data_IF_894348928661
#
_entry.id   IF_894348928661
#
_cell.length_a   1.000
_cell.length_b   1.000
_cell.length_c   1.000
_cell.angle_alpha   90.00
_cell.angle_beta   90.00
_cell.angle_gamma   90.00
#
_symmetry.space_group_name_H-M   'P 1'
#
loop_
_entity.id
_entity.type
_entity.pdbx_description
1 polymer ?
#
# COMPACT_ATOMS: atom_id res chain seq x y z
N UNK A 1 -11.52 -24.72 -41.89
CA UNK A 1 -10.34 -24.34 -41.97
C UNK A 1 -10.44 -22.79 -40.81
N UNK A 2 -9.73 -23.57 -39.81
CA UNK A 2 -9.60 -22.72 -37.99
C UNK A 2 -8.96 -21.92 -38.47
N UNK A 3 -8.94 -20.83 -38.19
CA UNK A 3 -8.01 -20.03 -37.79
C UNK A 3 -7.81 -19.73 -35.96
N UNK A 4 -7.34 -20.90 -35.30
CA UNK A 4 -7.44 -20.44 -33.80
C UNK A 4 -5.88 -19.48 -33.96
N UNK A 5 -6.41 -17.99 -33.48
CA UNK A 5 -5.59 -17.24 -33.21
C UNK A 5 -4.88 -17.43 -31.75
N UNK A 6 -3.44 -17.59 -31.98
CA UNK A 6 -2.62 -17.75 -30.75
C UNK A 6 -2.79 -16.09 -30.37
N UNK A 7 -3.38 -16.21 -29.09
CA UNK A 7 -2.99 -15.54 -28.30
C UNK A 7 -1.80 -15.45 -27.44
N UNK A 8 -0.60 -15.42 -27.91
CA UNK A 8 0.01 -15.55 -27.19
C UNK A 8 0.27 -14.27 -26.15
N UNK A 9 0.19 -14.69 -25.21
CA UNK A 9 0.72 -13.41 -23.64
C UNK A 9 2.06 -13.10 -24.03
N UNK A 10 2.31 -11.83 -24.00
CA UNK A 10 2.94 -11.20 -24.57
C UNK A 10 3.62 -10.91 -22.96
N UNK A 11 4.54 -11.22 -22.63
CA UNK A 11 5.14 -11.13 -21.47
C UNK A 11 5.10 -9.70 -21.21
N UNK A 12 5.02 -9.02 -19.83
CA UNK A 12 4.86 -7.27 -20.08
C UNK A 12 5.67 -6.75 -19.66
N UNK A 13 5.93 -5.76 -20.81
CA UNK A 13 7.37 -5.07 -21.08
C UNK A 13 7.75 -4.52 -19.14
N UNK A 14 9.00 -4.69 -18.78
CA UNK A 14 9.63 -3.92 -18.06
C UNK A 14 9.73 -2.39 -18.01
N UNK A 15 9.17 -2.01 -17.44
CA UNK A 15 9.67 -0.22 -17.15
C UNK A 15 10.35 -0.18 -15.87
N UNK A 16 10.46 -0.56 -14.63
CA UNK A 16 11.51 -0.25 -13.72
C UNK A 16 11.92 -1.99 -13.44
N UNK A 17 13.18 -2.27 -13.14
CA UNK A 17 13.52 -3.15 -12.38
C UNK A 17 14.73 -3.28 -11.81
N UNK A 18 14.50 -3.44 -10.64
CA UNK A 18 15.94 -3.82 -8.98
C UNK A 18 15.89 -5.15 -9.27
N UNK A 19 17.51 -5.30 -9.04
CA UNK A 19 17.77 -6.37 -8.30
C UNK A 19 19.32 -6.46 -7.63
N UNK A 20 18.89 -6.94 -6.32
CA UNK A 20 19.16 -6.90 -5.03
C UNK A 20 19.51 -5.54 -4.50
N UNK A 21 19.02 -5.02 -4.64
CA UNK A 21 18.99 -3.68 -4.54
C UNK A 21 19.76 -3.43 -3.02
N UNK A 22 20.49 -2.94 -2.29
CA UNK A 22 20.59 -2.62 -1.27
C UNK A 22 21.37 -1.15 -0.92
N UNK A 23 20.54 -0.26 0.36
CA UNK A 23 21.78 0.91 1.11
C UNK A 23 21.98 0.40 2.70
N UNK A 24 23.12 1.21 2.74
CA UNK A 24 23.75 1.32 4.04
C UNK A 24 24.27 2.73 3.77
N UNK A 25 23.69 3.23 5.36
CA UNK A 25 24.48 4.92 5.40
C UNK A 25 25.77 4.08 6.54
N UNK A 26 27.08 4.33 6.79
CA UNK A 26 28.15 3.36 7.79
C UNK A 26 27.74 2.03 8.17
N UNK A 27 27.21 1.87 8.94
CA UNK A 27 27.40 0.70 9.28
C UNK A 27 25.74 -0.29 9.47
N UNK A 28 24.59 1.06 9.50
CA UNK A 28 23.26 0.88 9.45
C UNK A 28 22.73 0.51 7.76
N UNK A 29 22.09 -0.56 7.80
CA UNK A 29 21.60 -1.37 6.48
C UNK A 29 20.21 -1.19 6.51
N UNK A 30 19.43 0.31 5.81
CA UNK A 30 18.38 0.38 5.89
C UNK A 30 17.26 -0.30 4.74
N UNK A 31 18.24 -0.36 3.28
CA UNK A 31 17.88 -1.46 2.18
C UNK A 31 18.67 -2.27 2.31
N UNK A 32 17.59 -3.77 2.13
CA UNK A 32 18.51 -4.90 1.75
C UNK A 32 18.14 -5.77 0.94
N UNK A 33 18.47 -6.05 -0.20
CA UNK A 33 18.28 -7.40 -1.06
C UNK A 33 17.01 -7.14 -1.84
N UNK A 34 16.75 -5.94 -2.31
CA UNK A 34 15.60 -5.21 -3.28
C UNK A 34 15.61 -5.86 -4.31
N UNK A 35 14.69 -7.05 -4.49
CA UNK A 35 14.36 -7.89 -6.10
C UNK A 35 12.79 -7.29 -6.60
N UNK A 36 12.50 -6.68 -7.06
CA UNK A 36 11.49 -5.67 -7.67
C UNK A 36 11.25 -5.37 -9.43
N UNK A 37 10.40 -6.39 -10.23
CA UNK A 37 9.91 -6.00 -11.46
C UNK A 37 9.00 -5.30 -11.32
N UNK A 38 8.87 -4.23 -12.48
CA UNK A 38 7.41 -2.97 -12.27
C UNK A 38 7.11 -3.35 -14.08
N UNK A 39 5.98 -3.25 -14.44
CA UNK A 39 5.65 -3.83 -15.60
C UNK A 39 5.51 -2.22 -15.85
N UNK A 40 5.67 -1.88 -17.73
CA UNK A 40 4.96 -0.57 -17.78
C UNK A 40 3.51 -0.46 -17.74
N UNK A 41 3.54 1.04 -17.40
CA UNK A 41 1.96 1.45 -17.33
C UNK A 41 1.30 1.13 -15.37
N UNK A 42 2.30 0.17 -15.21
CA UNK A 42 1.65 -0.25 -14.00
C UNK A 42 1.77 0.71 -12.72
N UNK A 43 0.96 0.82 -11.38
CA UNK A 43 0.87 1.48 -9.85
C UNK A 43 1.51 0.64 -9.18
N UNK A 44 2.55 0.86 -8.95
CA UNK A 44 2.98 0.30 -7.75
C UNK A 44 2.80 1.35 -6.49
N UNK A 45 3.01 0.87 -5.27
CA UNK A 45 2.66 1.19 -4.10
C UNK A 45 3.51 0.67 -3.17
N UNK A 46 5.10 1.60 -2.55
CA UNK A 46 5.61 0.84 -1.49
C UNK A 46 4.82 1.16 -0.06
N UNK A 47 4.20 0.86 0.63
CA UNK A 47 3.64 0.76 1.81
C UNK A 47 4.32 0.13 2.81
N UNK A 48 4.26 1.13 3.73
CA UNK A 48 4.80 0.77 5.24
C UNK A 48 5.18 1.33 6.43
N UNK A 49 5.73 1.49 7.18
CA UNK A 49 5.87 2.31 8.27
C UNK A 49 6.89 3.07 7.69
N UNK A 50 6.56 4.13 8.89
CA UNK A 50 8.36 5.37 8.61
C UNK A 50 9.28 4.50 9.13
N UNK A 51 10.18 4.65 8.32
CA UNK A 51 11.84 4.78 8.24
C UNK A 51 12.12 2.80 7.90
N UNK A 52 11.18 2.41 7.52
CA UNK A 52 11.29 1.17 7.00
C UNK A 52 12.07 0.97 5.52
N UNK A 53 12.23 2.04 4.78
CA UNK A 53 13.43 1.98 3.75
C UNK A 53 12.52 2.72 2.55
N UNK A 54 11.43 3.21 2.14
CA UNK A 54 10.75 3.47 1.18
C UNK A 54 11.13 4.78 0.35
N UNK A 55 11.62 5.36 1.53
CA UNK A 55 11.79 7.01 0.82
C UNK A 55 12.73 6.59 0.45
N UNK A 56 14.04 5.97 1.10
CA UNK A 56 15.58 5.42 0.19
C UNK A 56 15.23 4.76 -0.63
N UNK A 57 14.41 3.95 -1.15
CA UNK A 57 14.39 2.94 -2.33
C UNK A 57 13.93 4.36 -3.66
N UNK A 58 12.95 5.10 -3.00
CA UNK A 58 13.00 6.15 -4.18
C UNK A 58 13.42 6.85 -4.34
N UNK A 59 14.61 7.22 -3.61
CA UNK A 59 15.55 8.51 -3.77
C UNK A 59 16.47 7.23 -4.67
N UNK A 60 16.90 6.29 -4.40
CA UNK A 60 17.73 5.14 -5.22
C UNK A 60 17.19 4.96 -6.56
N UNK A 61 16.00 4.88 -6.91
CA UNK A 61 15.59 4.95 -7.82
C UNK A 61 15.67 6.25 -8.62
N UNK A 62 15.53 7.39 -8.12
CA UNK A 62 15.92 9.01 -8.68
C UNK A 62 17.21 9.03 -8.95
N UNK A 63 17.95 8.08 -8.48
CA UNK A 63 19.13 9.06 -8.36
C UNK A 63 19.94 10.06 -7.12
N UNK A 64 19.12 10.18 -6.45
CA UNK A 64 19.05 11.18 -5.31
C UNK A 64 20.18 10.99 -4.40
N UNK A 65 20.27 9.25 -4.08
CA UNK A 65 20.93 8.52 -3.19
C UNK A 65 21.50 7.37 -4.55
N UNK A 66 23.14 7.27 -3.98
CA UNK A 66 23.58 5.86 -4.30
C UNK A 66 23.48 4.69 -3.77
N UNK A 67 23.51 3.73 -4.81
CA UNK A 67 22.84 2.24 -4.43
C UNK A 67 24.02 1.73 -3.83
N UNK A 68 24.59 1.01 -2.63
CA UNK A 68 25.20 0.45 -1.95
C UNK A 68 25.65 -0.80 -2.88
N UNK A 69 24.63 -1.69 -3.00
CA UNK A 69 25.04 -2.95 -3.87
C UNK A 69 23.71 -3.50 -4.75
N UNK A 70 24.25 -4.32 -5.64
CA UNK A 70 22.64 -4.73 -6.51
C UNK A 70 22.65 -3.42 -8.07
N UNK A 71 21.77 -3.45 -8.41
CA UNK A 71 21.46 -2.76 -9.71
C UNK A 71 19.89 -2.49 -9.90
N UNK A 72 19.73 -1.26 -10.68
CA UNK A 72 18.63 -0.21 -11.26
C UNK A 72 18.60 -0.33 -12.77
N UNK A 73 17.73 -0.63 -13.29
CA UNK A 73 17.14 -0.81 -14.70
C UNK A 73 15.30 -0.05 -14.77
N UNK A 74 16.12 0.86 -15.82
CA UNK A 74 14.68 1.05 -16.41
C UNK A 74 14.30 1.14 -18.00
N UNK A 75 13.49 0.57 -18.12
CA UNK A 75 13.40 0.02 -19.66
C UNK A 75 14.54 -0.60 -20.07
N UNK A 76 15.04 -1.67 -19.49
CA UNK A 76 16.03 -2.42 -19.78
C UNK A 76 17.56 -1.69 -19.62
N UNK A 77 17.63 -0.63 -19.85
CA UNK A 77 18.82 0.33 -19.17
C UNK A 77 19.32 0.70 -18.03
N UNK A 78 20.54 0.32 -17.72
CA UNK A 78 21.03 -0.12 -16.73
C UNK A 78 21.36 1.57 -16.21
N UNK A 79 20.66 2.25 -15.30
CA UNK A 79 21.10 3.29 -15.00
C UNK A 79 21.45 3.29 -13.20
N UNK A 80 21.92 2.67 -12.63
CA UNK A 80 22.49 2.74 -11.28
C UNK A 80 23.28 3.97 -11.23
N UNK A 81 24.26 4.38 -11.89
CA UNK A 81 25.67 5.34 -11.56
C UNK A 81 24.97 6.14 -12.36
N UNK A 82 24.13 6.52 -13.08
CA UNK A 82 23.45 8.21 -13.67
C UNK A 82 22.89 8.78 -12.85
N UNK A 83 22.97 9.91 -12.91
CA UNK A 83 22.27 11.19 -12.11
C UNK A 83 20.94 11.42 -12.61
N UNK A 84 20.23 12.12 -11.81
CA UNK A 84 18.86 11.91 -11.90
C UNK A 84 18.38 12.42 -13.18
N UNK A 85 19.04 13.42 -13.88
CA UNK A 85 18.78 14.02 -15.25
C UNK A 85 18.68 13.03 -16.48
N UNK A 86 19.17 12.07 -16.12
CA UNK A 86 19.98 10.94 -17.20
C UNK A 86 19.39 9.44 -17.24
N UNK A 87 17.73 9.24 -16.48
CA UNK A 87 17.27 8.46 -15.58
C UNK A 87 16.01 8.32 -16.72
N UNK A 88 15.29 9.37 -17.29
CA UNK A 88 14.16 9.33 -17.56
C UNK A 88 12.92 9.13 -16.58
N UNK A 89 13.05 10.26 -15.81
CA UNK A 89 12.11 10.20 -14.60
C UNK A 89 11.80 11.03 -14.29
N UNK A 90 10.49 11.46 -13.73
CA UNK A 90 10.23 12.63 -12.90
C UNK A 90 9.41 12.82 -11.39
N UNK A 91 9.66 13.29 -10.57
CA UNK A 91 9.50 13.01 -8.76
C UNK A 91 8.78 14.18 -8.45
N UNK A 92 8.13 13.75 -7.41
CA UNK A 92 7.21 14.54 -7.02
C UNK A 92 7.37 14.37 -5.50
N UNK A 93 7.70 15.36 -4.72
CA UNK A 93 8.13 15.84 -3.26
C UNK A 93 7.13 15.63 -2.44
N UNK A 94 7.39 15.16 -1.32
CA UNK A 94 6.36 15.49 -0.11
C UNK A 94 5.64 16.89 0.20
N UNK A 95 6.54 17.64 0.26
CA UNK A 95 6.36 19.55 -0.02
C UNK A 95 6.54 20.08 -1.01
N UNK A 96 5.83 19.44 -2.24
CA UNK A 96 5.60 19.91 -3.79
C UNK A 96 7.01 20.36 -4.26
N UNK A 97 8.20 20.69 -3.31
CA UNK A 97 9.03 21.82 -3.44
C UNK A 97 8.81 22.66 -4.95
N UNK A 98 7.15 23.89 -4.96
CA UNK A 98 7.43 24.38 -6.10
C UNK A 98 8.29 25.50 -5.65
N UNK A 99 8.48 26.72 -6.41
CA UNK A 99 9.27 27.40 -6.34
C UNK A 99 8.64 29.24 -6.07
N UNK A 100 8.77 29.42 -5.19
CA UNK A 100 7.30 30.17 -4.74
C UNK A 100 7.77 32.20 -5.39
N UNK A 101 8.98 32.36 -6.15
CA UNK A 101 8.98 33.17 -6.46
C UNK A 101 8.23 33.40 -7.79
N UNK A 102 7.75 32.15 -8.78
CA UNK A 102 7.29 31.72 -9.75
C UNK A 102 6.09 31.32 -9.62
N UNK A 103 5.40 32.19 -10.94
CA UNK A 103 3.86 31.56 -11.20
C UNK A 103 3.73 30.43 -11.16
N UNK A 104 2.24 29.79 -11.41
CA UNK A 104 1.76 28.34 -11.81
C UNK A 104 2.66 28.24 -13.40
N UNK A 105 2.98 28.61 -14.41
CA UNK A 105 3.27 28.69 -16.00
C UNK A 105 4.50 28.56 -15.71
N UNK A 106 5.69 29.29 -15.09
CA UNK A 106 6.70 29.11 -14.97
C UNK A 106 7.61 28.06 -14.66
N UNK A 107 6.82 27.99 -12.64
CA UNK A 107 6.94 26.48 -12.31
C UNK A 107 7.17 25.42 -13.04
N UNK A 108 5.49 25.32 -13.81
CA UNK A 108 5.66 24.06 -14.86
C UNK A 108 6.66 24.04 -16.02
N UNK A 109 6.70 25.63 -16.84
CA UNK A 109 8.16 25.81 -17.65
C UNK A 109 9.47 25.33 -17.52
N UNK A 110 10.21 25.13 -16.59
CA UNK A 110 11.05 25.80 -15.78
C UNK A 110 12.29 24.49 -16.31
N UNK A 111 11.51 23.31 -16.90
CA UNK A 111 12.27 22.12 -16.83
C UNK A 111 12.95 21.87 -18.15
N UNK A 112 11.66 22.32 -18.44
CA UNK A 112 11.84 22.29 -20.53
C UNK A 112 12.56 23.44 -21.02
N UNK A 113 12.82 24.55 -20.19
CA UNK A 113 13.46 25.92 -20.49
C UNK A 113 14.68 25.29 -20.28
N UNK A 114 15.22 24.43 -19.03
CA UNK A 114 16.52 24.22 -19.23
C UNK A 114 17.41 23.22 -19.79
N UNK A 115 15.80 22.90 -20.48
CA UNK A 115 16.61 21.81 -21.76
C UNK A 115 16.32 22.33 -23.19
N UNK A 116 16.13 23.67 -23.10
CA UNK A 116 16.42 24.44 -24.45
C UNK A 116 15.39 24.19 -25.22
N UNK A 117 13.96 23.66 -25.04
CA UNK A 117 13.12 23.44 -25.50
C UNK A 117 12.48 24.67 -26.32
N UNK A 118 11.65 24.72 -27.47
CA UNK A 118 11.17 26.06 -27.93
C UNK A 118 10.04 26.77 -27.24
N UNK A 119 10.25 27.84 -27.21
CA UNK A 119 9.00 28.96 -26.48
C UNK A 119 7.38 28.35 -27.07
N UNK A 120 7.37 28.15 -27.99
CA UNK A 120 5.97 27.39 -28.59
C UNK A 120 5.64 25.87 -28.28
N UNK A 121 6.83 24.70 -28.34
CA UNK A 121 6.39 23.68 -27.30
C UNK A 121 6.39 23.73 -26.12
N UNK A 122 6.93 25.24 -25.51
CA UNK A 122 6.92 24.86 -23.83
C UNK A 122 5.52 25.08 -23.68
N UNK A 123 4.77 26.38 -24.73
CA UNK A 123 3.53 27.23 -24.33
C UNK A 123 2.45 26.02 -24.47
N UNK A 124 2.89 25.16 -25.39
CA UNK A 124 1.68 24.09 -26.06
C UNK A 124 1.74 23.03 -24.77
N UNK A 125 2.70 22.29 -23.95
CA UNK A 125 2.74 21.53 -22.97
C UNK A 125 2.22 21.85 -21.78
N UNK A 126 2.97 23.13 -21.58
CA UNK A 126 2.21 23.53 -20.03
C UNK A 126 0.57 24.01 -20.42
N UNK A 127 0.64 24.33 -21.10
CA UNK A 127 -1.66 24.45 -21.56
C UNK A 127 -2.07 22.97 -21.92
N UNK A 128 -1.18 21.88 -22.56
CA UNK A 128 -2.26 20.76 -22.24
C UNK A 128 -2.44 19.97 -20.60
N UNK A 129 -0.54 20.05 -20.10
CA UNK A 129 -1.04 19.76 -18.75
C UNK A 129 -1.18 20.38 -17.59
N UNK A 130 -1.34 21.56 -18.16
CA UNK A 130 -2.56 22.17 -17.20
C UNK A 130 -4.33 22.07 -17.28
N UNK A 131 -4.71 21.56 -18.83
CA UNK A 131 -5.78 21.40 -19.11
C UNK A 131 -6.20 20.08 -18.70
N UNK A 132 -5.20 18.30 -18.72
CA UNK A 132 -5.41 17.64 -17.51
C UNK A 132 -5.48 17.84 -16.07
N UNK A 133 -5.00 18.85 -15.91
CA UNK A 133 -5.28 19.18 -14.41
C UNK A 133 -6.45 19.96 -13.87
N UNK A 134 -7.41 20.71 -14.54
CA UNK A 134 -7.97 21.91 -14.35
C UNK A 134 -7.23 23.01 -13.86
N UNK A 135 -6.13 22.94 -13.98
CA UNK A 135 -5.71 24.15 -13.33
C UNK A 135 -4.97 25.50 -14.24
N UNK A 136 -5.64 25.31 -15.65
CA UNK A 136 -5.65 26.15 -16.81
C UNK A 136 -5.87 27.59 -15.85
N UNK A 137 -6.93 28.06 -15.11
CA UNK A 137 -7.15 28.93 -14.57
C UNK A 137 -6.23 29.81 -13.62
N UNK A 138 -5.45 29.30 -13.26
CA UNK A 138 -4.39 29.62 -12.03
C UNK A 138 -3.24 29.36 -13.01
N UNK A 139 -2.72 29.87 -13.75
CA UNK A 139 -1.52 29.37 -14.38
C UNK A 139 -0.67 31.20 -14.30
N UNK A 140 -0.95 32.30 -13.85
CA UNK A 140 -0.67 33.62 -13.24
C UNK A 140 -0.67 33.47 -11.74
N UNK A 141 -1.10 32.47 -11.15
CA UNK A 141 -1.26 32.76 -9.74
C UNK A 141 0.18 32.68 -9.22
N UNK A 142 0.78 32.59 -7.94
CA UNK A 142 1.94 32.43 -7.16
C UNK A 142 1.65 31.29 -6.17
N UNK A 143 2.65 30.00 -5.65
CA UNK A 143 2.35 29.56 -5.00
C UNK A 143 1.69 29.38 -3.63
N UNK A 144 1.80 30.88 -3.01
CA UNK A 144 0.92 31.35 -1.97
C UNK A 144 -0.35 31.85 -1.97
N UNK A 145 -0.77 31.72 -3.25
CA UNK A 145 -2.02 31.68 -3.58
C UNK A 145 -2.91 30.87 -3.19
N UNK A 146 -2.51 29.40 -3.58
CA UNK A 146 -2.92 28.64 -4.08
C UNK A 146 -3.23 27.56 -2.62
N UNK A 147 -4.50 26.60 -3.03
CA UNK A 147 -4.55 25.41 -1.71
C UNK A 147 -3.86 24.49 -1.70
N UNK A 148 -3.63 23.71 -0.87
CA UNK A 148 -3.04 22.42 -0.63
C UNK A 148 -3.17 21.44 -1.78
N UNK A 149 -4.02 21.21 -2.51
CA UNK A 149 -4.36 20.35 -3.74
C UNK A 149 -4.06 21.42 -4.74
N UNK A 150 -4.44 22.52 -5.44
CA UNK A 150 -3.76 23.22 -6.06
C UNK A 150 -2.70 23.28 -6.04
N UNK A 151 -1.48 23.15 -4.98
CA UNK A 151 -0.03 23.51 -5.38
C UNK A 151 0.35 21.70 -5.43
N UNK A 152 -0.82 20.91 -5.20
CA UNK A 152 -0.26 19.71 -5.42
C UNK A 152 -0.09 19.41 -7.14
N UNK A 153 -1.08 19.87 -7.68
CA UNK A 153 -1.85 19.72 -9.00
C UNK A 153 -0.02 20.28 -9.82
N UNK A 154 -0.22 21.49 -9.20
CA UNK A 154 0.99 21.83 -10.03
C UNK A 154 2.16 21.35 -9.61
N UNK A 155 3.00 20.80 -8.70
CA UNK A 155 3.83 19.86 -8.50
C UNK A 155 3.68 18.53 -9.55
N UNK A 156 2.51 17.62 -9.84
CA UNK A 156 2.14 17.13 -10.49
C UNK A 156 2.41 17.52 -12.33
N UNK A 157 2.54 18.85 -12.49
CA UNK A 157 2.03 19.41 -14.12
C UNK A 157 3.85 19.77 -13.51
N UNK A 158 4.76 19.89 -13.40
CA UNK A 158 5.93 20.19 -13.69
C UNK A 158 6.81 18.21 -14.00
N UNK A 159 5.70 17.38 -13.45
CA UNK A 159 6.58 16.30 -14.07
C UNK A 159 5.65 15.98 -15.14
N UNK A 160 4.74 16.21 -16.03
CA UNK A 160 3.43 16.06 -16.16
C UNK A 160 4.36 16.45 -17.94
N UNK A 161 4.53 17.66 -17.79
CA UNK A 161 5.15 18.59 -19.24
C UNK A 161 6.66 17.84 -19.47
N UNK A 162 7.22 17.17 -18.69
CA UNK A 162 8.67 16.43 -19.12
C UNK A 162 8.26 15.07 -19.75
N UNK A 163 6.88 13.97 -19.89
CA UNK A 163 6.78 13.03 -20.10
C UNK A 163 7.74 12.04 -20.31
N UNK A 164 8.15 12.56 -18.61
CA UNK A 164 9.19 10.80 -18.44
C UNK A 164 8.10 9.47 -18.31
N UNK A 165 9.50 8.52 -18.80
CA UNK A 165 9.02 7.44 -18.53
C UNK A 165 8.37 6.68 -16.96
N UNK A 166 8.69 7.17 -15.92
CA UNK A 166 8.65 6.93 -14.61
C UNK A 166 7.87 7.96 -13.96
N UNK A 167 7.38 8.15 -13.28
CA UNK A 167 6.45 8.73 -12.32
C UNK A 167 7.18 8.57 -10.80
N UNK A 168 7.50 9.42 -10.22
CA UNK A 168 8.17 8.95 -8.53
C UNK A 168 6.77 9.52 -7.78
N UNK A 169 6.72 9.45 -6.98
CA UNK A 169 5.66 10.10 -5.82
C UNK A 169 6.37 9.54 -4.48
N UNK A 170 6.50 10.77 -3.79
CA UNK A 170 7.24 10.88 -2.38
C UNK A 170 6.20 11.06 -1.45
N UNK A 171 4.95 10.26 -0.58
CA UNK A 171 4.00 10.74 -0.06
C UNK A 171 3.73 11.91 -0.35
N UNK A 172 2.77 11.99 -1.41
CA UNK A 172 2.13 13.45 -2.31
C UNK A 172 1.04 13.85 -1.60
N UNK A 173 0.27 13.47 -0.61
CA UNK A 173 -1.13 13.34 -0.28
C UNK A 173 -0.75 13.76 1.46
N UNK A 174 0.24 13.46 1.83
CA UNK A 174 0.52 13.51 3.53
C UNK A 174 0.26 14.71 4.35
N UNK A 175 0.32 15.95 3.13
CA UNK A 175 0.07 17.19 3.89
C UNK A 175 -1.16 17.80 3.73
N UNK A 176 -2.36 16.82 3.23
CA UNK A 176 -3.49 17.50 2.68
C UNK A 176 -4.53 16.72 4.11
N UNK A 177 -5.52 17.43 4.28
CA UNK A 177 -6.72 17.27 4.69
C UNK A 177 -7.26 15.83 4.41
N UNK A 178 -8.32 15.40 5.63
CA UNK A 178 -8.91 14.27 5.04
C UNK A 178 -9.68 14.27 4.19
N UNK A 179 -10.66 15.24 3.90
CA UNK A 179 -11.91 15.54 2.78
C UNK A 179 -10.82 15.62 1.48
N UNK A 180 -9.58 16.90 1.28
CA UNK A 180 -9.39 16.74 0.01
C UNK A 180 -8.28 15.68 -0.29
N UNK A 181 -7.79 15.00 0.58
CA UNK A 181 -6.92 13.80 0.08
C UNK A 181 -7.72 12.59 -0.12
N UNK A 182 -9.04 12.59 0.16
CA UNK A 182 -10.38 11.65 -0.24
C UNK A 182 -10.00 12.05 -2.26
N UNK A 183 -10.32 13.50 -1.99
CA UNK A 183 -10.80 13.85 -3.35
C UNK A 183 -9.63 13.55 -4.21
N UNK A 184 -8.29 14.01 -3.80
CA UNK A 184 -6.94 13.75 -4.26
C UNK A 184 -6.56 12.53 -5.17
N UNK A 185 -7.23 11.48 -4.45
CA UNK A 185 -6.58 9.98 -4.29
C UNK A 185 -7.61 9.81 -5.97
N UNK A 186 -8.65 9.94 -5.89
CA UNK A 186 -9.64 9.70 -7.11
C UNK A 186 -9.22 10.59 -8.54
N UNK A 187 -8.61 11.78 -8.05
CA UNK A 187 -7.90 12.28 -9.30
C UNK A 187 -6.92 11.63 -9.71
N UNK A 188 -5.69 11.26 -8.91
CA UNK A 188 -4.68 10.55 -9.28
C UNK A 188 -4.50 9.56 -9.97
N UNK A 189 -6.28 8.67 -9.46
CA UNK A 189 -6.39 7.40 -10.03
C UNK A 189 -6.64 7.36 -11.93
N UNK A 190 -7.42 8.31 -12.02
CA UNK A 190 -8.04 9.30 -13.27
C UNK A 190 -6.64 9.60 -14.00
N UNK A 191 -6.51 10.51 -13.46
CA UNK A 191 -4.53 11.06 -13.97
C UNK A 191 -3.26 9.66 -14.31
N UNK A 192 -3.70 8.36 -14.15
CA UNK A 192 -2.69 7.53 -14.25
C UNK A 192 -3.39 6.64 -14.90
N UNK A 193 -4.57 6.61 -15.15
CA UNK A 193 -5.27 5.77 -16.16
C UNK A 193 -5.57 6.67 -17.83
N UNK A 194 -5.39 8.06 -17.60
CA UNK A 194 -5.15 8.47 -18.86
C UNK A 194 -4.34 8.76 -19.65
N UNK A 195 -2.92 8.90 -18.84
CA UNK A 195 -1.34 8.84 -18.79
C UNK A 195 -0.81 7.43 -19.15
N UNK A 196 -1.34 6.86 -18.64
CA UNK A 196 -0.67 5.17 -18.78
C UNK A 196 0.58 4.68 -18.70
N UNK A 197 1.69 5.40 -17.85
CA UNK A 197 3.28 5.99 -17.49
C UNK A 197 3.14 4.87 -16.18
N UNK A 198 4.27 4.59 -16.12
CA UNK A 198 4.53 3.48 -14.76
C UNK A 198 4.80 4.73 -14.17
N UNK A 199 3.70 4.04 -12.67
CA UNK A 199 4.53 4.88 -11.74
C UNK A 199 4.75 4.19 -9.90
N UNK A 200 5.48 5.00 -9.69
CA UNK A 200 5.69 4.17 -7.66
C UNK A 200 5.68 5.35 -7.35
N UNK A 201 4.76 4.98 -6.32
CA UNK A 201 4.41 5.68 -4.90
C UNK A 201 4.41 5.59 -3.99
N UNK A 202 5.30 6.35 -3.09
CA UNK A 202 5.52 5.99 -1.71
C UNK A 202 4.40 6.42 -0.71
N UNK A 203 3.46 5.45 0.30
CA UNK A 203 2.74 6.27 1.56
C UNK A 203 3.16 5.42 2.49
N UNK A 204 2.15 5.25 3.84
CA UNK A 204 2.19 4.86 4.86
C UNK A 204 0.52 5.02 4.83
N UNK A 205 -0.46 5.78 4.43
CA UNK A 205 -2.22 5.29 4.17
C UNK A 205 -2.55 4.09 3.18
N UNK A 206 -2.74 3.22 4.23
CA UNK A 206 -3.55 1.94 3.90
C UNK A 206 -4.06 2.04 2.87
N UNK A 207 -5.22 2.93 2.61
CA UNK A 207 -6.09 3.51 2.18
C UNK A 207 -6.04 4.00 0.68
N UNK A 208 -4.78 4.67 0.93
CA UNK A 208 -4.31 5.26 -0.34
C UNK A 208 -3.61 4.43 -1.01
N UNK A 209 -2.80 2.91 -0.92
CA UNK A 209 -2.36 2.11 -1.20
C UNK A 209 -3.17 1.08 -1.59
N UNK A 210 -4.72 0.95 -1.12
CA UNK A 210 -5.48 -0.25 -1.16
C UNK A 210 -6.42 0.32 -2.64
N UNK A 211 -6.87 1.95 -2.98
CA UNK A 211 -7.46 2.68 -4.06
C UNK A 211 -6.70 2.81 -5.24
N UNK A 212 -5.05 3.01 -5.34
CA UNK A 212 -4.65 3.63 -6.07
C UNK A 212 -3.56 2.39 -6.99
N UNK A 213 -3.61 1.26 -5.76
CA UNK A 213 -2.55 0.24 -6.33
C UNK A 213 -2.58 -0.60 -7.44
N UNK A 214 -2.16 -0.75 -8.62
CA UNK A 214 -1.81 -2.02 -8.94
C UNK A 214 -1.44 -3.25 -8.50
N UNK A 215 -0.19 -3.04 -7.83
CA UNK A 215 0.28 -3.93 -7.11
C UNK A 215 0.25 -3.14 -5.45
N UNK A 216 0.71 -3.82 -4.69
CA UNK A 216 1.30 -3.26 -3.43
C UNK A 216 2.92 -4.02 -3.04
N UNK A 217 3.39 -3.26 -2.44
CA UNK A 217 4.72 -3.90 -1.98
C UNK A 217 5.06 -3.31 -0.51
N UNK A 218 4.80 -4.11 0.06
CA UNK A 218 4.59 -3.88 1.56
C UNK A 218 6.55 -4.25 2.31
N UNK A 219 6.63 -3.06 2.71
CA UNK A 219 7.77 -2.69 3.41
C UNK A 219 8.07 -3.20 5.30
N UNK A 220 9.10 -3.93 5.41
CA UNK A 220 9.46 -4.11 6.82
C UNK A 220 10.98 -4.11 7.28
N UNK A 221 11.89 -2.84 7.84
CA UNK A 221 13.39 -3.28 8.21
C UNK A 221 13.72 -3.14 7.01
N UNK A 222 13.49 -2.79 5.64
CA UNK A 222 14.19 -2.08 4.72
C UNK A 222 14.44 -4.37 3.80
N UNK A 223 13.34 -4.23 3.94
CA UNK A 223 12.88 -6.17 3.50
C UNK A 223 11.50 -5.70 2.51
N UNK A 224 11.27 -6.46 1.25
CA UNK A 224 9.98 -6.83 1.00
C UNK A 224 9.69 -7.86 1.57
N UNK A 225 7.94 -7.86 2.65
CA UNK A 225 7.47 -8.90 3.25
C UNK A 225 6.38 -9.56 1.95
N UNK A 226 5.52 -8.90 1.30
CA UNK A 226 4.81 -9.61 0.39
C UNK A 226 5.01 -8.00 -0.75
N UNK A 227 4.40 -8.45 -1.95
CA UNK A 227 4.21 -8.01 -3.26
C UNK A 227 2.94 -8.59 -3.75
N UNK A 228 2.14 -7.97 -4.35
CA UNK A 228 0.49 -8.67 -4.89
C UNK A 228 -0.40 -7.54 -4.98
N UNK A 229 -1.36 -7.58 -5.64
CA UNK A 229 -2.68 -6.93 -5.69
C UNK A 229 -3.27 -6.85 -4.35
N UNK A 230 -3.98 -5.27 -4.44
CA UNK A 230 -4.62 -5.27 -3.03
C UNK A 230 -5.11 -6.47 -2.46
N UNK A 231 -6.40 -6.90 -2.68
CA UNK A 231 -7.14 -7.80 -3.11
C UNK A 231 -5.93 -9.17 -2.01
N UNK A 232 -5.19 -9.71 -3.05
CA UNK A 232 -4.45 -10.63 -2.47
C UNK A 232 -3.48 -10.38 -1.35
N UNK A 233 -3.07 -9.67 -1.38
CA UNK A 233 -2.27 -8.85 0.07
C UNK A 233 -3.19 -8.77 1.39
N UNK A 234 -4.72 -8.38 1.45
CA UNK A 234 -5.17 -7.90 2.28
C UNK A 234 -6.11 -9.46 2.63
N UNK A 235 -6.36 -10.44 1.25
CA UNK A 235 -6.73 -11.72 1.92
C UNK A 235 -6.45 -13.07 1.88
N UNK A 236 -4.57 -12.72 1.41
CA UNK A 236 -3.56 -14.05 0.99
C UNK A 236 -2.60 -13.08 2.32
N UNK A 237 -2.54 -12.65 3.28
CA UNK A 237 -1.07 -12.20 3.66
C UNK A 237 0.01 -13.23 4.19
N UNK A 238 1.15 -12.85 3.57
CA UNK A 238 2.39 -14.26 3.48
C UNK A 238 2.49 -14.50 4.85
N UNK A 239 2.45 -13.73 6.18
CA UNK A 239 3.40 -13.91 7.40
C UNK A 239 2.14 -12.85 8.20
N UNK A 240 2.80 -13.16 9.83
CA UNK A 240 1.76 -12.23 10.77
C UNK A 240 1.97 -11.02 10.65
N UNK A 241 3.60 -10.22 9.76
CA UNK A 241 3.44 -9.32 9.84
C UNK A 241 2.23 -8.06 8.95
N UNK A 242 2.42 -8.93 7.82
CA UNK A 242 1.56 -8.36 6.73
C UNK A 242 0.01 -8.57 7.26
N UNK A 243 -0.17 -9.64 7.99
CA UNK A 243 -1.73 -9.60 8.73
C UNK A 243 -1.83 -8.70 9.50
N UNK A 244 -1.27 -8.78 10.04
CA UNK A 244 -1.58 -7.30 11.25
C UNK A 244 -1.03 -5.74 10.61
N UNK A 245 -0.65 -6.17 9.91
CA UNK A 245 -0.12 -4.52 9.35
C UNK A 245 -1.04 -4.16 8.65
N UNK A 246 -2.10 -4.74 7.58
CA UNK A 246 -3.23 -4.68 6.27
C UNK A 246 -4.60 -5.04 7.24
N UNK A 247 -5.10 -4.04 6.99
CA UNK A 247 -6.73 -3.46 7.66
C UNK A 247 -6.75 -2.71 8.61
N UNK A 248 -7.84 -2.09 8.96
CA UNK A 248 -8.37 -1.71 9.93
C UNK A 248 -9.41 -1.67 10.17
N UNK A 249 -9.99 -1.89 11.93
CA UNK A 249 -9.18 -2.14 12.63
C UNK A 249 -7.88 -4.07 12.08
N UNK A 250 -6.74 -3.37 12.89
CA UNK A 250 -6.10 -4.93 12.57
C UNK A 250 -6.31 -5.94 13.03
N UNK A 251 -6.13 -7.28 12.34
CA UNK A 251 -6.54 -8.82 12.53
C UNK A 251 -5.60 -8.78 13.43
N UNK A 252 -6.92 -9.92 14.21
CA UNK A 252 -6.70 -10.33 16.28
C UNK A 252 -5.34 -11.84 15.64
N UNK A 253 -4.97 -11.86 15.95
CA UNK A 253 -4.17 -12.68 16.23
C UNK A 253 -4.41 -14.00 17.59
N UNK A 254 -3.80 -15.00 17.05
CA UNK A 254 -4.85 -15.99 18.15
C UNK A 254 -3.67 -17.07 18.55
N UNK A 255 -2.79 -17.41 19.59
CA UNK A 255 -2.00 -18.63 19.82
C UNK A 255 -2.97 -19.57 20.14
N UNK A 256 -2.73 -20.67 19.57
CA UNK A 256 -3.38 -22.66 19.54
C UNK A 256 -2.52 -22.87 19.74
N UNK A 257 -3.23 -24.15 19.62
CA UNK A 257 -3.00 -25.68 19.11
C UNK A 257 -3.38 -26.56 18.03
N UNK A 258 -3.44 -27.11 17.47
CA UNK A 258 -4.69 -28.40 16.83
C UNK A 258 -4.67 -29.31 17.41
N UNK A 259 -5.81 -29.57 18.04
CA UNK A 259 -6.49 -31.08 18.03
C UNK A 259 -6.92 -31.98 17.59
N UNK A 260 -7.22 -32.86 17.35
CA UNK A 260 -7.31 -33.57 16.15
C UNK A 260 -9.18 -33.64 17.10
N UNK A 261 -10.23 -33.81 16.04
CA UNK A 261 -11.64 -33.55 15.80
C UNK A 261 -12.38 -34.96 14.99
N UNK A 262 -12.57 -36.12 14.76
CA UNK A 262 -12.86 -36.80 13.81
C UNK A 262 -12.10 -36.96 12.93
N UNK A 263 -12.86 -36.61 11.27
CA UNK A 263 -11.67 -36.56 10.41
C UNK A 263 -11.14 -35.45 10.17
N UNK A 264 -11.14 -34.16 10.69
CA UNK A 264 -10.72 -32.74 11.16
C UNK A 264 -9.82 -32.52 12.06
N UNK A 265 -9.69 -31.43 12.34
CA UNK A 265 -9.14 -30.38 13.55
C UNK A 265 -9.62 -29.60 13.88
N UNK A 266 -9.52 -29.06 15.47
CA UNK A 266 -9.98 -27.64 15.75
C UNK A 266 -8.54 -26.65 16.40
N UNK A 267 -8.36 -25.75 15.99
CA UNK A 267 -7.61 -24.95 16.61
C UNK A 267 -8.04 -24.56 17.89
N UNK A 268 -7.42 -24.30 18.66
CA UNK A 268 -8.06 -24.47 20.48
C UNK A 268 -7.10 -23.30 21.02
N UNK A 269 -7.61 -22.23 21.88
CA UNK A 269 -6.63 -21.42 22.52
C UNK A 269 -7.30 -21.03 23.47
N UNK A 270 -6.98 -20.48 24.80
CA UNK A 270 -8.26 -19.74 25.49
C UNK A 270 -8.77 -18.94 25.30
N UNK A 271 -10.38 -19.22 25.24
CA UNK A 271 -11.43 -18.66 25.05
C UNK A 271 -11.54 -18.54 23.71
N UNK A 272 -11.17 -19.74 22.40
CA UNK A 272 -11.56 -19.82 21.42
C UNK A 272 -11.29 -21.61 20.84
N UNK A 273 -11.92 -21.64 19.98
CA UNK A 273 -12.06 -22.97 18.99
C UNK A 273 -12.35 -23.10 17.18
N UNK A 274 -11.50 -22.34 16.83
CA UNK A 274 -12.15 -22.66 15.42
C UNK A 274 -11.83 -24.55 14.50
N UNK A 275 -13.06 -24.57 13.74
CA UNK A 275 -12.87 -26.06 13.39
C UNK A 275 -11.74 -25.31 11.98
N UNK A 276 -10.67 -26.73 11.93
CA UNK A 276 -10.00 -26.95 10.27
C UNK A 276 -10.65 -27.83 9.59
N UNK A 277 -10.75 -27.70 8.47
CA UNK A 277 -10.70 -28.80 7.55
C UNK A 277 -9.58 -30.01 7.16
N UNK A 278 -8.71 -29.79 8.06
CA UNK A 278 -7.41 -30.53 7.40
C UNK A 278 -6.71 -31.45 9.19
N UNK A 279 -6.79 -32.55 9.27
CA UNK A 279 -5.98 -33.08 10.78
C UNK A 279 -4.29 -32.91 10.60
N UNK A 280 -3.65 -33.14 9.56
CA UNK A 280 -2.56 -33.43 9.44
C UNK A 280 -1.71 -31.99 10.35
N UNK A 281 -2.00 -31.20 10.48
CA UNK A 281 -1.68 -30.14 11.89
C UNK A 281 -1.55 -30.24 13.18
N UNK A 282 -2.24 -31.89 13.65
CA UNK A 282 -2.26 -32.19 14.56
C UNK A 282 -1.12 -32.12 16.08
N UNK A 283 -1.22 -31.50 17.01
CA UNK A 283 0.06 -31.29 17.91
C UNK A 283 0.61 -29.57 17.62
N UNK A 284 0.45 -29.01 16.27
CA UNK A 284 1.52 -27.83 15.92
C UNK A 284 1.16 -26.74 16.87
N UNK A 285 1.94 -25.80 17.11
CA UNK A 285 1.97 -24.52 17.64
C UNK A 285 1.61 -23.66 16.47
N UNK A 286 0.00 -23.18 16.25
CA UNK A 286 -0.02 -22.02 15.43
C UNK A 286 -0.97 -21.30 15.79
N UNK A 287 -0.96 -19.35 14.49
CA UNK A 287 -1.44 -18.61 15.43
C UNK A 287 -2.62 -18.19 14.38
N UNK A 288 -3.88 -18.45 14.87
CA UNK A 288 -5.32 -18.01 14.25
C UNK A 288 -5.50 -16.72 14.09
N UNK A 289 -5.29 -16.33 12.70
CA UNK A 289 -5.56 -14.48 12.34
C UNK A 289 -7.28 -14.87 11.74
N UNK A 290 -7.98 -13.40 12.20
CA UNK A 290 -9.39 -13.19 12.75
C UNK A 290 -9.62 -11.77 11.91
N UNK A 291 -9.94 -11.41 10.99
CA UNK A 291 -10.17 -10.20 10.42
C UNK A 291 -11.80 -9.79 11.42
N UNK A 292 -11.65 -8.57 12.16
CA UNK A 292 -12.39 -7.75 13.20
C UNK A 292 -13.76 -7.67 12.24
N UNK A 293 -13.78 -7.34 11.28
CA UNK A 293 -15.17 -7.08 10.14
C UNK A 293 -15.56 -8.83 9.86
N UNK A 294 -14.69 -9.98 9.76
CA UNK A 294 -15.56 -11.54 9.31
C UNK A 294 -16.31 -11.76 10.88
N UNK A 295 -16.00 -11.18 11.94
CA UNK A 295 -16.36 -11.64 13.34
C UNK A 295 -18.26 -11.20 13.45
N UNK A 296 -19.06 -12.26 13.08
CA UNK A 296 -20.43 -11.71 13.77
C UNK A 296 -20.93 -12.40 15.39
N UNK A 297 -22.01 -11.60 15.53
CA UNK A 297 -23.07 -12.29 16.82
C UNK A 297 -23.01 -13.68 16.74
N UNK A 298 -23.08 -15.01 17.72
CA UNK A 298 -23.15 -16.15 17.45
C UNK A 298 -24.51 -16.49 17.54
N UNK A 299 -25.27 -16.84 16.40
CA UNK A 299 -26.74 -17.22 17.15
C UNK A 299 -26.99 -19.14 17.36
N UNK A 300 -25.75 -19.40 17.37
CA UNK A 300 -25.99 -21.12 18.56
C UNK A 300 -24.93 -20.85 19.19
N UNK A 301 -23.93 -22.06 18.92
CA UNK A 301 -22.35 -22.62 19.82
C UNK A 301 -21.11 -21.41 19.72
N UNK A 302 -20.78 -20.44 20.48
CA UNK A 302 -19.57 -19.29 19.68
C UNK A 302 -18.46 -20.14 19.32
N UNK A 303 -17.68 -19.53 18.19
CA UNK A 303 -16.57 -20.07 18.21
C UNK A 303 -15.52 -19.40 19.12
N UNK A 304 -15.93 -18.33 19.61
CA UNK A 304 -14.92 -17.59 20.55
C UNK A 304 -16.28 -16.75 21.66
N UNK A 305 -15.49 -16.27 22.89
CA UNK A 305 -16.32 -15.78 24.05
C UNK A 305 -15.93 -14.41 24.15
N UNK A 306 -16.26 -13.26 23.78
CA UNK A 306 -15.52 -11.62 24.04
C UNK A 306 -16.13 -11.10 25.22
N UNK A 307 -15.44 -10.81 26.63
CA UNK A 307 -15.89 -9.94 27.21
C UNK A 307 -15.57 -8.36 26.32
N UNK A 308 -16.64 -7.59 26.48
CA UNK A 308 -16.26 -6.75 25.64
C UNK A 308 -16.32 -5.44 26.98
N UNK A 309 -15.06 -4.69 26.58
CA UNK A 309 -15.04 -4.04 27.64
C UNK A 309 -15.29 -2.21 27.07
N UNK A 310 -15.08 -2.27 25.60
CA UNK A 310 -15.43 -0.71 25.16
C UNK A 310 -15.99 -0.50 24.01
N UNK A 311 -17.27 -0.26 23.57
CA UNK A 311 -18.14 0.39 21.96
C UNK A 311 -17.46 1.27 22.21
N UNK A 312 -17.28 1.49 20.27
CA UNK A 312 -17.29 2.31 19.50
C UNK A 312 -18.17 2.62 18.50
N UNK A 313 -19.11 3.67 18.58
CA UNK A 313 -20.00 3.26 17.60
C UNK A 313 -19.40 4.42 16.11
N UNK A 314 -19.16 3.73 15.27
CA UNK A 314 -18.44 4.29 13.95
C UNK A 314 -19.61 4.75 12.89
N UNK A 315 -20.72 5.21 13.33
CA UNK A 315 -22.38 5.28 12.72
C UNK A 315 -22.90 4.54 11.80
N UNK A 316 -22.39 3.34 11.19
CA UNK A 316 -23.14 2.49 10.32
C UNK A 316 -22.74 1.01 11.65
N UNK A 317 -22.06 0.57 11.87
CA UNK A 317 -21.01 -0.20 12.69
C UNK A 317 -20.73 -0.11 14.20
N UNK A 318 -20.11 -0.74 15.00
CA UNK A 318 -19.97 -0.67 16.29
C UNK A 318 -18.92 -1.53 16.26
N UNK A 319 -17.50 -1.02 16.75
CA UNK A 319 -16.47 -1.64 17.22
C UNK A 319 -16.29 -2.17 18.52
N UNK A 320 -16.40 -3.55 18.91
CA UNK A 320 -16.44 -3.87 20.12
C UNK A 320 -15.15 -4.54 20.31
N UNK A 321 -14.15 -3.99 21.73
CA UNK A 321 -13.13 -4.03 21.82
C UNK A 321 -13.27 -4.96 23.32
N UNK A 322 -12.70 -5.83 23.64
CA UNK A 322 -12.97 -6.51 24.75
C UNK A 322 -11.55 -7.67 24.93
N UNK A 323 -11.37 -9.14 26.26
CA UNK A 323 -10.76 -9.49 26.19
C UNK A 323 -11.61 -11.05 26.19
N UNK A 324 -11.03 -11.90 25.39
CA UNK A 324 -11.15 -13.61 25.07
C UNK A 324 -11.71 -13.85 26.80
N UNK A 325 -12.74 -14.67 26.60
CA UNK A 325 -12.78 -14.96 28.45
C UNK A 325 -12.02 -16.28 28.64
N UNK A 326 -11.18 -16.77 29.57
CA UNK A 326 -10.30 -17.65 29.44
C UNK A 326 -9.15 -17.53 29.36
N UNK A 327 -8.87 -16.13 28.39
CA UNK A 327 -7.47 -15.88 27.86
C UNK A 327 -6.91 -14.62 28.93
N UNK A 328 -5.42 -15.17 28.85
CA UNK A 328 -4.90 -13.85 29.79
C UNK A 328 -5.04 -12.09 28.83
N UNK A 329 -3.90 -11.57 28.97
CA UNK A 329 -3.94 -10.04 28.75
C UNK A 329 -4.40 -9.45 27.04
N UNK A 330 -4.42 -10.82 26.22
CA UNK A 330 -4.52 -10.13 24.92
C UNK A 330 -5.93 -9.63 24.41
N UNK A 331 -6.32 -8.44 23.50
CA UNK A 331 -7.51 -7.83 23.46
C UNK A 331 -7.93 -8.28 21.86
N UNK A 332 -9.38 -8.31 21.82
CA UNK A 332 -10.19 -9.00 20.88
C UNK A 332 -10.82 -7.93 20.14
N UNK A 333 -10.78 -7.69 18.60
CA UNK A 333 -11.28 -6.33 18.03
C UNK A 333 -12.44 -6.91 17.59
N UNK A 334 -13.98 -6.96 17.26
CA UNK A 334 -14.93 -7.26 16.29
C UNK A 334 -16.09 -6.04 15.93
N UNK A 335 -16.16 -5.88 14.70
CA UNK A 335 -16.99 -4.98 13.94
C UNK A 335 -18.33 -5.85 13.93
N UNK A 336 -18.99 -4.96 14.35
CA UNK A 336 -20.78 -5.33 14.20
C UNK A 336 -21.42 -4.73 13.56
N UNK A 337 -22.65 -4.73 13.18
CA UNK A 337 -23.80 -3.91 12.49
C UNK A 337 -24.36 -3.17 13.71
N UNK A 338 -24.51 -1.75 13.14
CA UNK A 338 -25.46 -1.21 13.60
C UNK A 338 -24.98 -0.43 15.09
N UNK A 339 -25.96 0.34 15.75
CA UNK A 339 -25.44 1.05 17.13
C UNK A 339 -25.67 -0.35 18.19
N UNK A 340 -24.73 -0.51 18.96
CA UNK A 340 -24.78 -1.87 20.05
C UNK A 340 -23.81 -1.17 21.39
N UNK A 341 -24.62 0.00 21.59
CA UNK A 341 -23.97 0.33 22.89
C UNK A 341 -24.71 -0.70 24.09
N UNK A 342 -25.21 -1.39 23.76
CA UNK A 342 -26.10 -2.65 24.93
C UNK A 342 -24.81 -3.52 25.23
N UNK A 343 -23.92 -3.43 24.52
CA UNK A 343 -23.17 -4.71 24.40
C UNK A 343 -21.57 -4.54 25.40
N UNK A 344 -21.38 -3.05 26.19
CA UNK A 344 -21.07 -2.86 26.61
C UNK A 344 -20.72 -3.50 28.07
N UNK A 345 -19.58 -4.04 28.26
CA UNK A 345 -19.26 -4.86 29.89
C UNK A 345 -20.03 -6.30 29.62
N UNK A 346 -21.10 -6.50 28.29
CA UNK A 346 -21.59 -7.96 28.11
C UNK A 346 -20.49 -9.09 27.97
N UNK A 347 -20.62 -10.22 28.23
CA UNK A 347 -19.99 -11.30 27.70
C UNK A 347 -20.99 -11.83 26.04
N UNK A 348 -19.91 -11.33 25.05
CA UNK A 348 -20.95 -11.83 23.49
C UNK A 348 -20.14 -12.93 22.90
N UNK A 349 -21.02 -13.78 22.80
CA UNK A 349 -20.08 -15.24 21.53
C UNK A 349 -20.23 -14.91 20.23
N UNK A 350 -19.09 -14.74 19.55
CA UNK A 350 -18.88 -14.39 18.36
C UNK A 350 -18.53 -15.41 17.38
N UNK A 351 -19.04 -16.09 16.27
CA UNK A 351 -18.48 -16.55 15.07
C UNK A 351 -18.22 -16.35 13.71
N UNK A 352 -17.25 -16.66 12.97
CA UNK A 352 -16.78 -16.53 11.85
C UNK A 352 -17.28 -17.95 10.53
N UNK A 353 -17.42 -17.51 9.27
CA UNK A 353 -17.40 -18.15 8.57
C UNK A 353 -15.75 -18.97 8.72
N UNK A 354 -15.85 -20.31 8.45
CA UNK A 354 -14.09 -21.20 8.56
C UNK A 354 -13.35 -20.87 7.21
N UNK A 355 -13.58 -20.34 6.19
CA UNK A 355 -13.29 -20.04 5.16
C UNK A 355 -12.28 -18.68 5.38
N UNK A 356 -12.77 -17.50 6.09
CA UNK A 356 -12.35 -16.42 6.39
C UNK A 356 -11.43 -16.67 7.69
N UNK A 357 -11.01 -17.90 8.06
CA UNK A 357 -9.55 -18.12 9.15
C UNK A 357 -8.78 -18.18 7.95
N UNK A 358 -7.39 -17.36 9.11
CA UNK A 358 -6.23 -16.95 8.48
C UNK A 358 -5.17 -18.04 9.65
N UNK A 359 -4.48 -18.99 9.29
CA UNK A 359 -3.67 -19.57 9.79
C UNK A 359 -2.03 -19.53 9.43
N UNK A 360 -1.39 -19.61 10.74
CA UNK A 360 0.45 -19.05 10.77
C UNK A 360 1.18 -20.25 11.59
N UNK A 361 2.17 -20.34 10.89
CA UNK A 361 3.04 -21.09 11.54
C UNK A 361 3.45 -20.35 12.69
N UNK A 362 3.55 -20.34 14.19
CA UNK A 362 3.94 -19.92 15.24
C UNK A 362 5.37 -19.67 14.91
N UNK A 363 5.95 -20.39 14.57
CA UNK A 363 7.73 -20.40 14.72
C UNK A 363 8.20 -19.39 13.51
N UNK A 364 7.45 -19.74 12.09
CA UNK A 364 8.14 -18.85 11.42
C UNK A 364 7.11 -17.69 10.72
N UNK A 365 5.98 -17.58 11.70
CA UNK A 365 5.06 -16.13 11.09
C UNK A 365 4.44 -16.77 9.51
N UNK A 366 4.92 -17.68 8.64
CA UNK A 366 4.55 -17.62 7.47
C UNK A 366 3.14 -18.32 7.03
N UNK A 367 2.04 -17.77 6.46
CA UNK A 367 0.72 -17.96 6.45
C UNK A 367 1.21 -19.95 5.99
N UNK A 368 -0.33 -21.14 6.42
CA UNK A 368 -0.35 -22.18 6.06
C UNK A 368 -1.44 -22.29 5.26
N UNK A 369 -1.42 -22.36 4.23
CA UNK A 369 -2.56 -22.82 3.17
C UNK A 369 -3.43 -24.39 3.98
N UNK A 370 -4.72 -23.97 4.79
CA UNK A 370 -5.40 -24.81 5.48
C UNK A 370 -7.21 -25.36 4.21
#
# INVERSE_FOLDING_TARGET
QDSERDIAMKTPEIGLQLKGVGKAFGTVRVVQDLDLDVAQGEFVVLLGESGCGKTTTLRMIAGLDDVSEGRIFIKGRDVTDLPPKARDIAMVFQNYALYPHMDVAHNMSFALELAGSSPAEIERRVKEAAAVLNITHLLQRKPKELSGGQRQRVAIGRCIVREPAIFLFDEPLSNLDAKLRAHMRTELALLHERLGKTTIYVTHDQVEAMTLASRIVIFDKGRIQQVGAPSEVFNQPANLFVAAFIGMPSMNLLDGQVLAQGSGGVLHGPGFAFPLPNARLQGQALVAGVRPQTLRLASGTPMLQLQVDVVEYLGMESLLVGKLVGAGEGRVTAVVPGQRADLMRQTVGLELDPQALHVFDKASGRRINV
#
